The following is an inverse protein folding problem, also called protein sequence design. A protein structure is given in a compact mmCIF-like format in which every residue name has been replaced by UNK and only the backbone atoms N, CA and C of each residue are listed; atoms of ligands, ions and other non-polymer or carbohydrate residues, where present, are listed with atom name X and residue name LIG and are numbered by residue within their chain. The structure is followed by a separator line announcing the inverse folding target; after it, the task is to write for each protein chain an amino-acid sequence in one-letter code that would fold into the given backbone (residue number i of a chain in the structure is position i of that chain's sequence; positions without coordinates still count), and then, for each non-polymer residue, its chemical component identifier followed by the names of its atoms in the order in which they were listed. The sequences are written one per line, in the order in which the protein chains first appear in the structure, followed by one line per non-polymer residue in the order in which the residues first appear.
data_IF_480594251401
#
_entry.id   IF_480594251401
#
_cell.length_a   1.000
_cell.length_b   1.000
_cell.length_c   1.000
_cell.angle_alpha   90.00
_cell.angle_beta   90.00
_cell.angle_gamma   90.00
#
_symmetry.space_group_name_H-M   'P 1'
#
loop_
_entity.id
_entity.type
_entity.pdbx_description
1 polymer ?
#
# COMPACT_ATOMS: atom_id res chain seq x y z
N UNK A 1 12.29 -22.82 38.84
CA UNK A 1 11.33 -22.53 37.94
C UNK A 1 10.62 -21.27 38.01
N UNK A 2 11.05 -20.40 37.60
CA UNK A 2 10.79 -18.76 37.53
C UNK A 2 9.18 -18.44 36.35
N UNK A 3 8.32 -18.42 36.61
CA UNK A 3 6.72 -18.30 36.04
C UNK A 3 6.82 -17.10 35.51
N UNK A 4 6.99 -16.85 33.79
CA UNK A 4 6.96 -15.89 33.03
C UNK A 4 5.01 -15.55 33.28
N UNK A 5 5.07 -14.48 33.70
CA UNK A 5 3.80 -13.38 33.72
C UNK A 5 3.62 -12.76 32.72
N UNK A 6 2.44 -12.79 31.86
CA UNK A 6 2.42 -12.66 30.69
C UNK A 6 2.26 -11.28 30.36
N UNK A 7 2.42 -10.16 29.94
CA UNK A 7 1.95 -8.72 29.74
C UNK A 7 0.27 -8.41 29.63
N UNK A 8 -0.04 -7.47 30.19
CA UNK A 8 -1.58 -7.22 30.46
C UNK A 8 -1.83 -7.12 28.58
N UNK A 9 -2.88 -7.20 28.35
CA UNK A 9 -3.35 -6.73 27.25
C UNK A 9 -4.11 -5.55 26.65
N UNK A 10 -3.80 -4.04 26.19
CA UNK A 10 -4.20 -3.19 25.96
C UNK A 10 -5.06 -2.88 24.80
N UNK A 11 -6.10 -1.99 24.94
CA UNK A 11 -6.96 -1.81 23.94
C UNK A 11 -6.79 -0.33 23.40
N UNK A 12 -6.73 -0.41 22.25
CA UNK A 12 -6.57 1.10 21.63
C UNK A 12 -7.49 1.46 20.26
N UNK A 13 -8.30 2.64 20.36
CA UNK A 13 -8.98 2.89 19.12
C UNK A 13 -8.11 3.35 17.92
N UNK A 14 -8.02 3.22 16.88
CA UNK A 14 -7.35 3.93 15.62
C UNK A 14 -7.90 5.05 15.30
N UNK A 15 -7.09 6.30 15.13
CA UNK A 15 -7.69 7.41 14.92
C UNK A 15 -7.70 7.62 13.52
N UNK A 16 -8.51 8.69 12.96
CA UNK A 16 -9.15 8.15 11.18
C UNK A 16 -8.14 8.68 10.48
N UNK A 17 -8.24 8.66 9.51
CA UNK A 17 -6.84 8.79 8.31
C UNK A 17 -6.59 8.30 6.83
N UNK A 18 -6.54 9.52 5.97
CA UNK A 18 -6.53 9.12 4.53
C UNK A 18 -5.27 8.21 4.20
N UNK A 19 -5.33 7.53 3.84
CA UNK A 19 -4.19 7.34 2.73
C UNK A 19 -4.13 6.95 1.32
N UNK A 20 -3.00 7.33 0.49
CA UNK A 20 -2.65 6.72 -0.63
C UNK A 20 -2.56 5.37 -0.64
N UNK A 21 -2.80 4.74 -2.62
CA UNK A 21 -2.42 3.76 -2.35
C UNK A 21 -2.40 3.12 -3.85
N UNK A 22 -1.82 2.38 -4.62
CA UNK A 22 -1.89 2.09 -6.06
C UNK A 22 -2.29 0.50 -5.82
N UNK A 23 -2.88 -0.16 -6.56
CA UNK A 23 -3.07 -1.20 -7.21
C UNK A 23 -2.06 -1.97 -8.05
N UNK A 24 -1.09 -3.07 -7.21
CA UNK A 24 -0.38 -3.95 -8.23
C UNK A 24 -1.23 -5.17 -8.79
N UNK A 25 -0.95 -4.83 -10.50
CA UNK A 25 -2.12 -5.29 -11.21
C UNK A 25 -1.01 -6.27 -12.41
N UNK A 26 0.05 -6.40 -11.85
CA UNK A 26 1.06 -7.82 -12.46
C UNK A 26 1.76 -7.18 -13.37
N UNK A 27 1.95 -5.99 -14.31
CA UNK A 27 1.94 -5.59 -15.28
C UNK A 27 3.42 -4.35 -14.89
N UNK A 28 4.26 -4.64 -16.33
CA UNK A 28 5.38 -3.94 -15.61
C UNK A 28 5.01 -2.41 -16.10
N UNK A 29 3.81 -1.97 -16.75
CA UNK A 29 3.55 -0.02 -16.64
C UNK A 29 3.27 -0.10 -15.89
N UNK A 30 2.47 -1.12 -14.44
CA UNK A 30 2.03 -0.95 -13.35
C UNK A 30 3.52 -0.37 -12.57
N UNK A 31 4.32 -1.62 -12.60
CA UNK A 31 5.39 -1.49 -12.21
C UNK A 31 6.39 -0.17 -11.90
N UNK A 32 6.97 0.56 -13.05
CA UNK A 32 7.29 1.54 -13.48
C UNK A 32 6.52 2.79 -12.85
N UNK A 33 4.95 2.91 -12.48
CA UNK A 33 4.37 3.88 -11.86
C UNK A 33 4.54 3.91 -10.73
N UNK A 34 4.27 2.82 -9.66
CA UNK A 34 4.89 2.34 -8.50
C UNK A 34 5.71 2.47 -8.22
N UNK A 35 7.27 2.56 -9.21
CA UNK A 35 8.65 2.52 -8.67
C UNK A 35 8.68 4.17 -8.77
N UNK A 36 8.33 5.28 -9.57
CA UNK A 36 8.10 6.53 -9.89
C UNK A 36 7.47 7.18 -8.50
N UNK A 37 6.46 6.53 -7.91
CA UNK A 37 5.91 7.17 -6.93
C UNK A 37 6.39 6.42 -5.47
N UNK A 38 7.37 5.90 -5.34
CA UNK A 38 7.61 4.79 -3.67
C UNK A 38 9.20 5.11 -3.93
N UNK A 39 9.56 5.55 -5.38
CA UNK A 39 10.92 6.03 -5.28
C UNK A 39 11.72 3.89 -5.69
N UNK A 40 12.87 4.12 -6.83
CA UNK A 40 13.30 2.43 -7.25
C UNK A 40 13.49 1.75 -6.33
N UNK A 41 14.67 2.33 -5.34
CA UNK A 41 15.15 1.24 -4.84
C UNK A 41 13.99 0.92 -3.64
N UNK A 42 12.56 1.30 -3.73
CA UNK A 42 11.68 0.81 -3.24
C UNK A 42 10.31 -0.12 -3.45
N UNK A 43 11.06 -0.46 -4.39
CA UNK A 43 10.08 -1.34 -5.23
C UNK A 43 10.69 -2.31 -6.20
N UNK A 44 10.87 -3.54 -5.70
CA UNK A 44 11.18 -4.81 -6.21
C UNK A 44 10.34 -5.65 -7.16
N UNK A 45 10.47 -6.38 -8.38
CA UNK A 45 10.05 -7.42 -8.94
C UNK A 45 10.39 -8.82 -8.61
N UNK A 46 9.67 -9.79 -8.29
CA UNK A 46 10.10 -11.24 -8.11
C UNK A 46 10.64 -11.22 -9.35
N UNK A 47 11.76 -12.13 -9.91
CA UNK A 47 11.66 -12.69 -11.54
C UNK A 47 11.17 -14.23 -11.14
N UNK A 48 10.82 -14.72 -10.18
CA UNK A 48 9.98 -16.01 -10.75
C UNK A 48 8.77 -16.25 -10.09
N UNK A 49 8.28 -15.08 -9.85
CA UNK A 49 6.74 -14.88 -9.27
C UNK A 49 6.06 -13.66 -10.17
N UNK A 50 4.68 -13.32 -10.26
CA UNK A 50 4.31 -12.04 -10.48
C UNK A 50 4.16 -11.19 -9.48
N UNK A 51 4.83 -11.51 -8.48
CA UNK A 51 4.70 -11.14 -7.10
C UNK A 51 5.28 -9.69 -7.37
N UNK A 52 5.08 -8.41 -6.27
CA UNK A 52 6.51 -7.48 -6.05
C UNK A 52 6.78 -7.52 -5.13
N UNK A 53 7.59 -6.83 -4.15
CA UNK A 53 8.02 -6.68 -3.27
C UNK A 53 7.99 -4.94 -2.40
N UNK A 54 7.51 -4.15 -1.78
CA UNK A 54 7.82 -3.20 -1.31
C UNK A 54 8.53 -3.06 0.03
N UNK A 55 9.56 -1.83 0.05
CA UNK A 55 10.56 -1.81 1.31
C UNK A 55 9.72 -0.71 2.21
N UNK A 56 9.82 -1.56 3.35
CA UNK A 56 9.21 -0.57 4.57
C UNK A 56 10.16 -0.04 5.27
N UNK A 57 10.96 1.09 5.18
CA UNK A 57 12.07 1.98 6.17
C UNK A 57 11.73 1.56 7.85
N UNK A 58 10.19 1.51 8.29
CA UNK A 58 10.26 1.37 9.59
C UNK A 58 10.54 0.27 10.46
N UNK A 59 10.60 -0.67 9.31
CA UNK A 59 10.51 -2.11 9.75
C UNK A 59 12.03 -2.83 9.26
N UNK A 60 12.74 -1.89 8.53
CA UNK A 60 13.46 -2.33 7.51
C UNK A 60 13.76 -3.62 6.69
N UNK A 61 12.06 -3.93 6.39
CA UNK A 61 11.84 -5.17 5.41
C UNK A 61 11.00 -4.98 4.14
N UNK A 62 11.77 -5.97 3.43
CA UNK A 62 10.12 -6.21 2.26
C UNK A 62 9.50 -6.74 2.53
N UNK A 63 8.30 -6.32 2.13
CA UNK A 63 6.90 -6.93 2.14
C UNK A 63 6.43 -7.52 1.04
N UNK A 64 6.15 -8.71 0.69
CA UNK A 64 5.46 -9.10 -0.87
C UNK A 64 3.84 -8.16 -0.70
N UNK A 65 3.87 -7.96 -1.93
CA UNK A 65 2.68 -7.32 -3.19
C UNK A 65 2.24 -8.41 -3.80
N UNK A 66 1.10 -9.05 -3.61
CA UNK A 66 0.57 -10.06 -4.43
C UNK A 66 -0.06 -9.31 -5.54
N UNK A 67 -0.70 -9.62 -7.03
CA UNK A 67 -1.42 -9.31 -7.81
C UNK A 67 -2.65 -8.84 -6.89
N UNK A 68 -3.42 -7.64 -7.52
CA UNK A 68 -4.47 -7.70 -6.79
C UNK A 68 -4.28 -6.50 -5.27
N UNK A 69 -3.55 -6.93 -4.95
CA UNK A 69 -2.81 -6.27 -3.67
C UNK A 69 -2.25 -4.31 -3.69
N UNK A 70 -2.95 -3.52 -2.90
CA UNK A 70 -2.34 -2.18 -3.22
C UNK A 70 -1.53 -2.14 -2.25
N UNK A 71 -0.04 -1.22 -2.81
CA UNK A 71 0.82 -0.55 -1.91
C UNK A 71 0.38 0.95 -1.38
N UNK A 72 0.43 1.18 -0.20
CA UNK A 72 -0.23 1.42 0.67
C UNK A 72 0.36 2.80 1.20
N UNK A 73 0.52 4.30 1.16
CA UNK A 73 1.81 5.06 2.14
C UNK A 73 0.86 5.24 3.22
N UNK A 74 1.57 4.98 4.12
CA UNK A 74 1.17 4.88 6.01
C UNK A 74 1.42 6.27 6.26
N UNK A 75 1.37 6.63 7.37
CA UNK A 75 0.95 7.98 7.93
C UNK A 75 2.37 8.56 8.20
N UNK A 76 3.32 7.45 8.49
CA UNK A 76 4.49 7.96 8.59
C UNK A 76 5.51 7.73 7.21
N UNK A 77 5.30 8.10 6.64
CA UNK A 77 6.00 7.55 4.85
C UNK A 77 5.81 6.18 4.45
N UNK A 78 5.87 5.15 5.61
CA UNK A 78 5.99 3.94 5.61
C UNK A 78 5.08 3.45 4.20
N UNK A 79 5.63 1.80 3.62
CA UNK A 79 4.93 1.17 2.97
C UNK A 79 4.67 0.26 3.04
N UNK A 80 3.63 -0.40 2.29
CA UNK A 80 3.16 -1.66 3.38
C UNK A 80 2.08 -2.14 2.12
N UNK A 81 1.69 -3.47 1.78
CA UNK A 81 1.06 -4.02 0.92
C UNK A 81 -0.52 -4.53 1.77
N UNK A 82 -1.85 -4.16 1.08
CA UNK A 82 -3.31 -4.54 1.65
C UNK A 82 -3.73 -5.04 0.70
N UNK A 83 -4.19 -5.74 1.31
CA UNK A 83 -5.13 -7.23 0.71
C UNK A 83 -6.64 -6.26 0.04
N UNK A 84 -6.96 -6.39 -0.97
CA UNK A 84 -8.24 -6.07 -1.33
C UNK A 84 -9.66 -6.17 -0.58
N UNK A 85 -9.50 -7.16 0.25
CA UNK A 85 -10.05 -6.80 1.33
C UNK A 85 -10.40 -6.43 2.89
N UNK A 86 -8.98 -6.46 3.51
CA UNK A 86 -8.88 -5.53 4.22
C UNK A 86 -8.92 -3.82 3.50
N UNK A 87 -8.50 -3.26 2.02
CA UNK A 87 -8.58 -2.09 2.08
C UNK A 87 -10.48 -1.78 1.98
N UNK A 88 -11.02 -2.37 1.71
CA UNK A 88 -12.58 -2.58 2.02
C UNK A 88 -13.26 -2.75 3.28
N UNK A 89 -12.79 -3.49 4.15
CA UNK A 89 -12.89 -3.30 5.32
C UNK A 89 -12.50 -2.11 6.36
N UNK A 90 -11.26 -1.59 6.34
CA UNK A 90 -11.30 -0.50 6.31
C UNK A 90 -10.94 0.97 5.93
N UNK A 91 -11.13 1.29 4.84
CA UNK A 91 -10.95 2.14 4.38
C UNK A 91 -12.37 2.60 2.92
N UNK A 92 -12.84 3.76 2.99
CA UNK A 92 -13.75 4.47 1.71
C UNK A 92 -12.97 5.55 1.14
N UNK A 93 -13.36 5.33 -0.19
CA UNK A 93 -12.61 5.89 -1.00
C UNK A 93 -13.49 7.87 -0.67
N UNK A 94 -12.65 8.57 -0.97
CA UNK A 94 -13.45 9.80 -0.72
C UNK A 94 -13.27 10.31 -1.89
N UNK A 95 -14.27 11.17 -1.92
CA UNK A 95 -14.81 12.07 -2.72
C UNK A 95 -14.15 12.73 -3.40
N UNK A 96 -13.54 13.45 -3.14
CA UNK A 96 -11.79 14.01 -3.19
C UNK A 96 -11.03 13.25 -4.45
N UNK A 97 -10.88 12.08 -4.17
CA UNK A 97 -10.21 11.12 -4.83
C UNK A 97 -11.17 10.75 -5.80
N UNK A 98 -12.08 10.25 -5.53
CA UNK A 98 -12.84 9.94 -6.90
C UNK A 98 -13.27 10.83 -7.85
N UNK A 99 -13.07 12.50 -7.60
CA UNK A 99 -13.15 13.66 -8.34
C UNK A 99 -11.94 13.88 -9.28
N UNK A 100 -10.89 13.77 -8.15
CA UNK A 100 -9.63 13.86 -9.06
C UNK A 100 -9.63 12.84 -10.09
N UNK A 101 -9.58 11.36 -9.71
CA UNK A 101 -9.58 10.31 -10.67
C UNK A 101 -10.32 10.98 -12.20
N UNK A 102 -11.42 11.04 -11.75
CA UNK A 102 -12.53 11.10 -12.72
C UNK A 102 -12.11 12.65 -13.72
N UNK A 103 -11.21 13.90 -13.38
CA UNK A 103 -10.99 14.75 -13.72
C UNK A 103 -9.86 14.58 -15.01
N UNK A 104 -8.68 13.54 -14.09
CA UNK A 104 -7.96 12.64 -15.12
C UNK A 104 -8.18 12.38 -16.03
N UNK A 105 -9.59 11.78 -16.37
CA UNK A 105 -10.23 10.86 -17.09
C UNK A 105 -10.36 11.45 -18.29
N UNK A 106 -11.39 12.65 -17.83
CA UNK A 106 -11.96 13.49 -18.89
C UNK A 106 -11.04 14.74 -19.62
N UNK A 107 -10.28 14.91 -18.99
CA UNK A 107 -9.28 16.41 -18.88
C UNK A 107 -7.49 15.68 -19.43
N UNK A 108 -7.67 14.44 -18.97
CA UNK A 108 -5.88 13.94 -19.25
C UNK A 108 -5.65 12.96 -20.63
N UNK A 109 -6.49 13.47 -21.47
CA UNK A 109 -6.38 13.06 -22.80
C UNK A 109 -5.15 14.09 -23.37
N UNK A 110 -4.04 13.65 -23.69
CA UNK A 110 -3.32 14.68 -24.42
C UNK A 110 -3.52 14.64 -25.97
N UNK A 111 -3.33 16.00 -26.62
CA UNK A 111 -3.74 15.87 -28.37
C UNK A 111 -3.54 14.92 -29.04
#
# INVERSE_FOLDING_TARGET
MTATTMPPVERFRRRPTTVDTMLWDGTPARAQQIRAWVGDHRFWLDDATPTASVWNDQEHEWFPVPVGHRVVRGVLGEFYAVSPDAIQATYRRTLVGALVALLRRIFGGKP
#
